data_IF_549670559968
#
_entry.id   IF_549670559968
#
_cell.length_a   1.000
_cell.length_b   1.000
_cell.length_c   1.000
_cell.angle_alpha   90.00
_cell.angle_beta   90.00
_cell.angle_gamma   90.00
#
_symmetry.space_group_name_H-M   'P 1'
#
loop_
_entity.id
_entity.type
_entity.pdbx_description
1 polymer ?
#
# COMPACT_ATOMS: atom_id res chain seq x y z
N UNK A 1 -14.19 -58.93 10.07
CA UNK A 1 -15.21 -58.27 9.50
C UNK A 1 -14.10 -57.38 8.54
N UNK A 2 -14.08 -56.77 7.40
CA UNK A 2 -13.25 -56.48 6.58
C UNK A 2 -13.24 -54.60 7.03
N UNK A 3 -12.12 -54.14 7.65
CA UNK A 3 -11.77 -53.04 8.45
C UNK A 3 -11.59 -52.35 7.22
N UNK A 4 -11.79 -51.12 6.31
CA UNK A 4 -11.54 -50.20 5.58
C UNK A 4 -10.23 -49.35 5.61
N UNK A 5 -9.15 -49.92 6.70
CA UNK A 5 -7.91 -49.06 6.62
C UNK A 5 -7.67 -47.49 5.98
N UNK A 6 -7.25 -48.28 4.85
CA UNK A 6 -7.07 -46.96 4.07
C UNK A 6 -8.07 -45.92 3.61
N UNK A 7 -9.58 -46.41 3.91
CA UNK A 7 -10.32 -45.74 3.43
C UNK A 7 -11.36 -44.39 4.66
N UNK A 8 -10.66 -45.36 5.60
CA UNK A 8 -10.58 -43.92 7.11
C UNK A 8 -9.59 -43.31 6.96
N UNK A 9 -8.13 -43.78 6.48
CA UNK A 9 -6.83 -42.79 6.40
C UNK A 9 -7.37 -41.94 5.50
N UNK A 10 -8.03 -41.77 4.41
CA UNK A 10 -8.60 -40.59 3.27
C UNK A 10 -9.77 -40.08 3.94
N UNK A 11 -10.40 -40.28 5.01
CA UNK A 11 -11.41 -39.29 5.47
C UNK A 11 -10.66 -39.05 6.66
N UNK A 12 -9.56 -38.87 7.73
CA UNK A 12 -8.62 -37.94 8.34
C UNK A 12 -8.49 -36.51 7.86
N UNK A 13 -8.43 -36.46 6.58
CA UNK A 13 -8.27 -35.16 5.62
C UNK A 13 -7.45 -34.76 6.34
N UNK A 14 -6.33 -34.76 6.45
CA UNK A 14 -4.79 -34.58 6.99
C UNK A 14 -3.87 -33.59 5.89
N UNK A 15 -3.03 -32.89 5.91
CA UNK A 15 -2.03 -32.55 4.85
C UNK A 15 -0.35 -33.18 5.37
N UNK A 16 0.66 -33.56 4.69
CA UNK A 16 1.43 -33.81 5.04
C UNK A 16 1.40 -35.45 4.84
N UNK A 17 2.80 -35.89 5.62
CA UNK A 17 3.08 -37.31 5.79
C UNK A 17 2.85 -38.08 6.69
N UNK A 18 1.75 -38.98 6.86
CA UNK A 18 1.50 -39.83 7.70
C UNK A 18 2.41 -41.04 8.03
N UNK A 19 3.19 -41.18 9.21
CA UNK A 19 4.40 -42.54 9.17
C UNK A 19 3.22 -43.07 10.66
N UNK A 20 3.45 -44.45 10.16
CA UNK A 20 2.41 -45.14 10.82
C UNK A 20 4.06 -46.95 11.31
N UNK A 21 4.26 -46.60 12.27
CA UNK A 21 4.83 -47.09 13.05
C UNK A 21 4.55 -48.92 13.78
N UNK A 22 4.63 -49.58 13.51
CA UNK A 22 4.18 -50.49 14.32
C UNK A 22 4.96 -51.79 14.95
N UNK A 23 4.95 -51.94 16.23
CA UNK A 23 5.78 -53.13 16.67
C UNK A 23 5.30 -54.23 17.69
N UNK A 24 6.06 -55.18 18.05
CA UNK A 24 5.11 -55.98 18.78
C UNK A 24 6.15 -56.03 20.11
N UNK A 25 4.85 -55.57 21.36
CA UNK A 25 4.72 -55.51 22.42
C UNK A 25 5.20 -56.71 23.19
N UNK A 26 5.37 -56.57 24.73
CA UNK A 26 5.12 -58.26 25.35
C UNK A 26 3.58 -58.21 25.54
N UNK A 27 3.51 -59.87 25.90
CA UNK A 27 1.86 -60.34 26.45
C UNK A 27 1.09 -59.77 25.18
N UNK A 28 1.69 -60.62 23.62
CA UNK A 28 0.94 -60.28 22.81
C UNK A 28 0.61 -59.30 22.28
N UNK A 29 0.85 -57.62 22.70
CA UNK A 29 0.02 -56.31 22.46
C UNK A 29 1.27 -55.80 21.29
N UNK A 30 0.41 -54.83 20.38
CA UNK A 30 1.00 -54.24 19.64
C UNK A 30 1.07 -52.95 19.96
N UNK A 31 2.43 -52.25 19.58
CA UNK A 31 2.66 -50.91 20.11
C UNK A 31 2.85 -50.05 18.80
N UNK A 32 1.94 -48.98 18.73
CA UNK A 32 1.18 -48.24 17.59
C UNK A 32 1.86 -46.72 17.75
N UNK A 33 2.84 -46.10 16.80
CA UNK A 33 3.13 -44.78 16.75
C UNK A 33 2.98 -44.22 15.36
N UNK A 34 2.25 -43.36 15.67
CA UNK A 34 1.92 -42.30 14.76
C UNK A 34 2.46 -40.71 14.91
N UNK A 35 3.25 -40.10 13.42
CA UNK A 35 3.70 -38.79 13.28
C UNK A 35 3.15 -38.52 12.13
N UNK A 36 2.78 -37.15 12.14
CA UNK A 36 2.41 -36.22 10.95
C UNK A 36 3.63 -35.56 10.65
N UNK A 37 3.71 -34.98 9.38
CA UNK A 37 5.17 -34.45 9.28
C UNK A 37 4.76 -33.78 7.83
N UNK A 38 4.61 -32.28 8.13
CA UNK A 38 4.31 -31.83 6.73
C UNK A 38 5.34 -30.64 6.54
N UNK A 39 5.92 -31.32 5.20
CA UNK A 39 7.38 -30.37 5.03
C UNK A 39 7.24 -28.84 4.27
N UNK A 40 5.73 -28.50 4.05
CA UNK A 40 5.46 -27.34 3.85
C UNK A 40 5.21 -26.72 4.75
N UNK A 41 5.43 -26.84 5.65
CA UNK A 41 5.10 -25.96 7.61
C UNK A 41 6.52 -25.47 7.61
N UNK A 42 6.98 -24.25 7.37
CA UNK A 42 8.61 -24.03 7.65
C UNK A 42 9.06 -23.49 9.10
N UNK A 43 8.36 -23.87 10.00
CA UNK A 43 8.01 -24.00 11.15
C UNK A 43 9.11 -24.96 11.66
N UNK A 44 9.90 -24.65 12.40
CA UNK A 44 10.80 -26.22 12.72
C UNK A 44 10.35 -26.60 14.58
N UNK A 45 9.59 -25.61 14.95
CA UNK A 45 8.63 -26.19 16.29
C UNK A 45 8.28 -27.79 15.59
N UNK A 46 7.55 -27.87 14.78
CA UNK A 46 6.59 -28.65 13.76
C UNK A 46 7.93 -30.39 14.71
N UNK A 47 8.85 -30.26 14.85
CA UNK A 47 9.49 -31.17 14.82
C UNK A 47 9.74 -31.69 16.80
N UNK A 48 8.47 -30.64 16.95
CA UNK A 48 8.80 -31.09 18.72
C UNK A 48 7.40 -32.04 19.14
N UNK A 49 6.31 -31.73 18.41
CA UNK A 49 5.26 -32.46 18.34
C UNK A 49 5.75 -33.97 18.56
N UNK A 50 5.76 -34.62 19.83
CA UNK A 50 5.72 -36.09 20.58
C UNK A 50 4.73 -37.01 19.44
N UNK A 51 5.26 -38.06 18.48
CA UNK A 51 4.30 -39.21 17.96
C UNK A 51 3.10 -39.63 19.31
N UNK A 52 2.13 -39.86 18.61
CA UNK A 52 1.04 -40.28 19.11
C UNK A 52 1.13 -42.02 19.28
N UNK A 53 1.74 -42.81 20.40
CA UNK A 53 2.29 -43.59 21.19
C UNK A 53 1.02 -44.67 21.43
N UNK A 54 0.56 -45.80 21.48
CA UNK A 54 -0.59 -45.91 21.74
C UNK A 54 -0.27 -48.17 22.38
N UNK A 55 -0.36 -48.44 23.11
CA UNK A 55 0.16 -50.05 23.71
C UNK A 55 -1.06 -50.60 23.59
N UNK A 56 -2.00 -51.34 22.57
CA UNK A 56 -2.95 -51.82 22.71
C UNK A 56 -3.06 -53.81 22.13
N UNK A 57 -3.94 -54.51 22.60
CA UNK A 57 -4.26 -55.66 22.11
C UNK A 57 -4.18 -55.37 20.03
N UNK A 58 -4.21 -56.54 19.32
CA UNK A 58 -4.76 -56.11 17.69
C UNK A 58 -6.54 -55.82 17.60
N UNK A 59 -7.26 -56.59 18.93
CA UNK A 59 -8.52 -56.41 19.04
C UNK A 59 -9.30 -54.74 18.94
N UNK A 60 -8.64 -53.98 19.96
CA UNK A 60 -8.71 -53.10 20.73
C UNK A 60 -8.18 -51.79 19.23
N UNK A 61 -7.50 -52.27 18.81
CA UNK A 61 -6.97 -51.14 17.46
C UNK A 61 -8.01 -51.24 16.79
N UNK A 62 -8.57 -52.51 16.17
CA UNK A 62 -9.59 -52.77 14.80
C UNK A 62 -10.98 -52.14 15.46
N UNK A 63 -11.36 -52.32 16.77
CA UNK A 63 -12.56 -51.42 17.26
C UNK A 63 -12.31 -49.56 17.05
N UNK A 64 -11.15 -49.41 17.74
CA UNK A 64 -11.00 -47.92 18.61
C UNK A 64 -9.70 -46.86 17.56
N UNK A 65 -9.17 -47.53 16.87
CA UNK A 65 -7.65 -47.23 16.13
C UNK A 65 -8.16 -45.70 15.61
N UNK A 66 -9.14 -45.57 14.86
CA UNK A 66 -9.65 -44.36 14.46
C UNK A 66 -10.20 -43.56 14.93
N UNK A 67 -11.03 -43.84 15.88
CA UNK A 67 -11.75 -42.93 17.32
C UNK A 67 -10.62 -42.15 18.07
N UNK A 68 -9.66 -43.48 18.14
CA UNK A 68 -9.04 -42.65 18.87
C UNK A 68 -7.66 -41.45 18.77
N UNK A 69 -7.30 -41.58 17.17
CA UNK A 69 -6.71 -40.63 16.31
C UNK A 69 -6.98 -39.80 15.59
N UNK A 70 -8.05 -39.38 15.00
CA UNK A 70 -8.90 -38.67 14.80
C UNK A 70 -8.40 -37.24 14.88
N UNK A 71 -8.91 -37.34 15.66
CA UNK A 71 -8.51 -35.86 16.75
C UNK A 71 -7.39 -34.92 16.54
N UNK A 72 -6.48 -36.06 17.41
CA UNK A 72 -5.12 -35.76 17.54
C UNK A 72 -4.37 -35.30 15.79
N UNK A 73 -5.13 -36.14 15.05
CA UNK A 73 -4.38 -35.77 13.98
C UNK A 73 -4.89 -35.10 13.26
N UNK A 74 -6.16 -34.63 13.07
CA UNK A 74 -6.42 -33.12 12.24
C UNK A 74 -6.28 -32.09 13.19
N UNK A 75 -5.88 -32.27 14.42
CA UNK A 75 -5.49 -30.98 15.25
C UNK A 75 -4.26 -30.53 14.68
N UNK A 76 -3.28 -31.43 14.76
CA UNK A 76 -1.88 -31.62 14.34
C UNK A 76 -1.40 -31.45 13.00
N UNK A 77 -2.46 -31.67 11.75
CA UNK A 77 -2.66 -30.91 10.38
C UNK A 77 -2.79 -29.62 10.35
N UNK A 78 -3.95 -29.51 11.17
CA UNK A 78 -4.35 -28.16 11.42
C UNK A 78 -3.05 -26.77 11.76
N UNK A 79 -2.99 -27.29 12.75
CA UNK A 79 -1.70 -26.65 14.00
C UNK A 79 -0.50 -26.59 12.36
N UNK A 80 0.06 -27.51 11.50
CA UNK A 80 1.23 -27.43 10.68
C UNK A 80 0.43 -26.39 9.67
N UNK A 81 -0.20 -26.15 9.30
CA UNK A 81 -0.92 -25.11 8.74
C UNK A 81 -1.85 -24.11 8.80
N UNK A 82 -1.45 -23.66 9.93
CA UNK A 82 -1.65 -22.58 10.65
C UNK A 82 -0.51 -21.57 10.65
N UNK A 83 0.44 -22.35 11.58
CA UNK A 83 1.82 -22.01 11.56
C UNK A 83 2.30 -21.48 9.81
N UNK A 84 2.27 -22.07 9.17
CA UNK A 84 2.76 -22.00 8.08
C UNK A 84 2.30 -20.77 7.25
N UNK A 85 1.01 -20.41 7.46
CA UNK A 85 -0.13 -19.19 6.72
C UNK A 85 0.49 -18.01 7.72
N UNK A 86 0.70 -18.30 9.44
CA UNK A 86 0.93 -16.75 9.81
C UNK A 86 2.60 -17.09 9.44
N UNK A 87 3.32 -17.41 9.20
CA UNK A 87 4.69 -17.40 8.80
C UNK A 87 4.16 -16.74 7.83
N UNK A 88 4.29 -17.10 6.51
CA UNK A 88 4.09 -16.23 4.90
C UNK A 88 3.65 -14.89 5.68
N UNK A 89 2.01 -14.94 6.60
CA UNK A 89 1.84 -13.64 6.65
C UNK A 89 2.57 -12.71 7.38
N UNK A 90 3.06 -13.00 8.31
CA UNK A 90 4.48 -12.56 8.88
C UNK A 90 5.52 -11.65 7.39
N UNK A 91 5.79 -12.73 7.40
CA UNK A 91 6.74 -11.93 5.91
C UNK A 91 6.45 -11.31 5.11
N UNK A 92 5.20 -10.97 4.80
CA UNK A 92 4.02 -10.30 3.76
C UNK A 92 4.45 -8.46 4.60
N UNK A 93 4.00 -9.29 5.94
CA UNK A 93 3.47 -7.71 6.94
C UNK A 93 5.42 -7.11 7.35
N UNK A 94 6.14 -7.89 7.46
CA UNK A 94 7.65 -7.45 7.51
C UNK A 94 7.90 -6.50 6.15
N UNK A 95 7.38 -7.49 5.29
CA UNK A 95 7.99 -6.67 3.82
C UNK A 95 7.38 -5.10 3.65
N UNK A 96 5.98 -5.06 3.55
CA UNK A 96 4.96 -3.97 3.26
C UNK A 96 6.01 -3.05 4.43
N UNK A 97 5.56 -3.37 5.94
CA UNK A 97 6.42 -2.34 6.59
C UNK A 97 7.64 -1.69 6.23
N UNK A 98 9.06 -2.48 5.83
CA UNK A 98 10.57 -2.10 5.04
C UNK A 98 9.98 -1.16 4.08
N UNK A 99 8.97 -1.85 3.23
CA UNK A 99 8.78 -0.55 1.95
C UNK A 99 7.53 0.80 1.69
N UNK A 100 6.86 0.37 3.37
CA UNK A 100 6.74 1.66 3.59
C UNK A 100 7.38 2.55 4.41
N UNK A 101 8.53 2.19 4.64
CA UNK A 101 9.50 3.03 5.37
C UNK A 101 10.89 3.27 4.53
N UNK A 102 10.91 2.61 3.47
CA UNK A 102 11.88 2.81 2.33
C UNK A 102 11.27 3.63 1.49
N UNK A 103 9.78 3.76 0.85
CA UNK A 103 9.16 4.91 0.26
C UNK A 103 8.93 6.38 1.22
N UNK A 104 8.87 5.97 2.73
CA UNK A 104 8.94 7.24 3.14
C UNK A 104 10.16 7.83 3.25
N UNK A 105 11.37 7.24 3.32
CA UNK A 105 12.71 7.85 3.39
C UNK A 105 12.94 8.08 1.86
N UNK A 106 12.81 7.55 1.09
CA UNK A 106 12.96 7.87 -0.78
C UNK A 106 11.92 9.36 -0.54
N UNK A 107 11.45 9.19 -0.44
CA UNK A 107 9.97 10.44 -0.49
C UNK A 107 10.81 11.67 0.22
N UNK A 108 11.30 11.43 1.82
CA UNK A 108 11.85 12.58 2.37
C UNK A 108 12.96 12.91 1.84
N UNK A 109 14.10 12.31 0.96
CA UNK A 109 15.28 12.27 0.80
C UNK A 109 15.28 13.21 -0.79
N UNK A 110 13.95 12.91 -1.44
CA UNK A 110 13.42 13.40 -2.60
C UNK A 110 13.34 15.34 -2.29
N UNK A 111 12.41 15.28 -1.36
CA UNK A 111 11.98 16.66 -0.92
C UNK A 111 12.88 17.43 -0.35
N UNK A 112 14.02 17.14 0.83
CA UNK A 112 15.41 17.30 0.74
C UNK A 112 15.81 18.15 -0.38
N UNK A 113 16.51 16.97 -1.40
CA UNK A 113 17.08 17.53 -2.17
C UNK A 113 16.56 18.23 -2.91
N UNK A 114 15.14 18.38 -3.13
CA UNK A 114 14.46 19.38 -3.94
C UNK A 114 14.63 21.05 -3.48
N UNK A 115 14.24 20.59 -2.26
CA UNK A 115 14.01 21.87 -1.25
C UNK A 115 15.86 22.73 -1.08
N UNK A 116 16.85 21.74 -0.93
CA UNK A 116 18.30 22.48 -1.57
C UNK A 116 18.67 23.18 -2.51
N UNK A 117 17.91 22.44 -3.98
CA UNK A 117 18.51 22.70 -4.89
C UNK A 117 17.52 24.40 -5.53
N UNK A 118 16.12 24.37 -4.80
CA UNK A 118 15.15 25.71 -4.57
C UNK A 118 16.42 26.51 -4.11
N UNK A 119 16.60 26.54 -2.95
CA UNK A 119 17.45 27.51 -2.03
C UNK A 119 18.43 27.80 -2.45
N UNK A 120 19.27 26.79 -3.18
CA UNK A 120 21.11 27.07 -3.60
C UNK A 120 20.53 27.77 -5.25
N UNK A 121 19.35 27.92 -5.62
CA UNK A 121 19.09 28.70 -6.91
C UNK A 121 18.59 30.34 -6.48
N UNK A 122 17.92 30.14 -5.22
CA UNK A 122 17.07 31.49 -5.54
C UNK A 122 18.60 32.53 -4.43
N UNK A 123 19.41 31.70 -3.30
CA UNK A 123 20.57 32.43 -2.86
C UNK A 123 21.13 32.82 -4.38
N UNK A 124 21.37 32.30 -5.59
CA UNK A 124 22.32 32.73 -6.94
C UNK A 124 21.53 33.75 -7.77
N UNK A 125 20.46 34.16 -7.51
CA UNK A 125 19.32 34.83 -7.80
C UNK A 125 19.65 35.81 -6.71
N UNK A 126 19.62 35.81 -5.58
CA UNK A 126 20.01 37.21 -4.58
C UNK A 126 20.86 37.96 -4.54
N UNK A 127 21.80 36.86 -5.38
CA UNK A 127 23.63 37.68 -5.34
C UNK A 127 23.95 38.22 -6.82
N UNK A 128 23.61 37.80 -7.70
CA UNK A 128 22.94 38.32 -8.90
C UNK A 128 22.39 39.57 -8.78
N UNK A 129 21.17 39.54 -8.45
CA UNK A 129 20.26 40.91 -7.70
C UNK A 129 20.72 41.73 -7.40
N UNK A 130 21.88 41.58 -6.20
CA UNK A 130 22.92 42.43 -5.24
C UNK A 130 23.75 43.06 -6.21
N UNK A 131 24.42 42.32 -7.21
CA UNK A 131 25.26 42.99 -7.87
C UNK A 131 24.79 43.79 -9.13
N UNK A 132 23.13 43.55 -9.46
CA UNK A 132 22.76 44.74 -10.51
C UNK A 132 22.51 44.00 -11.66
N UNK A 133 22.98 42.89 -11.90
CA UNK A 133 22.88 41.70 -13.16
C UNK A 133 21.42 41.16 -13.17
N UNK A 134 20.08 41.69 -13.22
CA UNK A 134 18.99 41.14 -12.94
C UNK A 134 18.81 40.73 -13.78
N UNK A 135 18.67 40.67 -15.79
CA UNK A 135 18.75 39.58 -16.45
C UNK A 135 19.28 38.57 -16.04
N UNK A 136 20.90 38.28 -15.58
CA UNK A 136 20.95 36.97 -15.27
C UNK A 136 20.48 36.57 -14.32
N UNK A 137 19.84 37.04 -13.10
CA UNK A 137 19.17 36.63 -11.92
C UNK A 137 17.53 36.02 -12.43
N UNK A 138 16.79 36.65 -13.35
CA UNK A 138 15.82 36.26 -13.74
C UNK A 138 15.96 35.07 -14.59
N UNK A 139 17.21 34.67 -15.20
CA UNK A 139 17.77 33.58 -16.04
C UNK A 139 17.81 31.99 -14.80
N UNK A 140 18.59 32.66 -13.51
CA UNK A 140 18.77 31.64 -12.76
C UNK A 140 17.55 31.14 -11.70
N UNK A 141 16.42 32.21 -12.05
CA UNK A 141 15.26 31.90 -11.11
C UNK A 141 14.83 30.34 -11.45
N UNK A 142 14.88 29.72 -10.09
CA UNK A 142 14.49 28.11 -10.57
C UNK A 142 12.98 28.08 -10.73
N UNK A 143 12.16 27.39 -12.09
CA UNK A 143 11.35 26.76 -12.58
C UNK A 143 10.33 26.43 -11.91
N UNK A 144 8.94 26.87 -12.35
CA UNK A 144 7.57 26.70 -11.25
C UNK A 144 7.05 25.15 -11.83
N UNK A 145 7.99 24.81 -13.17
CA UNK A 145 8.23 23.38 -13.26
C UNK A 145 8.34 22.53 -12.26
N UNK A 146 9.82 22.88 -11.38
CA UNK A 146 10.35 21.84 -11.20
C UNK A 146 9.99 21.78 -9.37
N UNK A 147 9.69 22.90 -9.65
CA UNK A 147 8.91 23.41 -7.90
C UNK A 147 7.72 24.03 -7.82
N UNK A 148 6.99 23.16 -8.24
CA UNK A 148 4.98 23.45 -7.87
C UNK A 148 4.79 24.14 -6.65
N UNK A 149 5.73 23.42 -5.54
CA UNK A 149 4.86 23.81 -4.58
C UNK A 149 5.29 25.20 -4.24
N UNK A 150 6.32 25.15 -4.91
CA UNK A 150 7.31 27.11 -4.63
C UNK A 150 6.65 28.11 -5.76
N UNK A 151 5.71 27.57 -6.63
CA UNK A 151 5.31 28.43 -8.17
C UNK A 151 5.03 29.95 -7.95
N UNK A 152 4.35 30.07 -6.40
CA UNK A 152 3.75 31.41 -6.54
C UNK A 152 4.81 32.60 -5.90
N UNK A 153 5.75 31.58 -4.94
CA UNK A 153 7.03 32.44 -4.71
C UNK A 153 7.84 33.03 -5.98
N UNK A 154 7.99 31.48 -6.82
CA UNK A 154 8.75 31.89 -7.73
C UNK A 154 8.43 32.80 -8.91
N UNK A 155 7.06 32.91 -9.11
CA UNK A 155 6.25 33.72 -10.41
C UNK A 155 6.71 35.21 -9.79
N UNK A 156 6.36 35.62 -8.26
CA UNK A 156 6.62 36.82 -7.84
C UNK A 156 7.87 36.53 -8.24
N UNK A 157 8.98 36.58 -7.99
CA UNK A 157 10.27 36.94 -8.31
C UNK A 157 10.38 36.99 -9.53
N UNK A 158 10.15 36.10 -10.44
CA UNK A 158 10.51 36.07 -11.63
C UNK A 158 9.71 37.66 -11.89
N UNK A 159 9.15 37.97 -11.59
CA UNK A 159 8.29 39.05 -12.18
C UNK A 159 9.01 40.43 -11.73
N UNK A 160 9.55 40.18 -10.00
CA UNK A 160 9.80 41.62 -9.72
C UNK A 160 11.11 41.71 -10.39
N UNK A 161 12.18 40.58 -10.35
CA UNK A 161 12.98 40.80 -11.58
C UNK A 161 13.33 41.30 -12.95
N UNK A 162 11.93 40.89 -13.44
CA UNK A 162 12.07 41.23 -14.73
C UNK A 162 11.43 42.93 -14.89
N UNK A 163 10.68 43.41 -14.11
CA UNK A 163 10.15 44.46 -13.55
C UNK A 163 11.69 45.78 -13.88
N UNK A 164 12.83 45.06 -12.93
CA UNK A 164 14.16 45.47 -12.98
C UNK A 164 14.95 45.69 -14.13
N UNK A 165 14.84 45.35 -14.77
CA UNK A 165 15.56 45.39 -16.32
C UNK A 165 14.98 45.83 -17.51
N UNK A 166 13.37 45.40 -17.04
CA UNK A 166 12.46 45.99 -18.00
C UNK A 166 12.55 47.72 -17.77
N UNK A 167 13.54 47.96 -19.16
CA UNK A 167 13.94 49.10 -19.27
C UNK A 167 11.97 49.57 -19.51
N UNK A 168 11.93 50.90 -19.17
CA UNK A 168 10.66 51.64 -19.36
C UNK A 168 10.62 51.23 -20.99
N UNK A 169 9.96 50.51 -21.48
CA UNK A 169 9.28 50.75 -22.63
C UNK A 169 9.73 51.84 -23.47
N UNK A 170 10.85 52.00 -24.55
CA UNK A 170 9.97 53.30 -25.67
C UNK A 170 8.86 53.67 -25.97
N UNK A 171 7.88 53.22 -24.94
CA UNK A 171 6.26 53.23 -25.21
C UNK A 171 6.19 54.17 -24.27
N UNK A 172 6.70 55.02 -23.21
CA UNK A 172 6.10 55.21 -22.09
C UNK A 172 5.34 57.11 -23.28
N UNK A 173 4.08 57.56 -23.40
CA UNK A 173 3.86 58.33 -23.59
C UNK A 173 2.24 58.19 -24.48
N UNK A 174 1.35 57.63 -23.64
CA UNK A 174 -0.16 57.93 -23.62
C UNK A 174 -1.13 57.60 -22.30
N UNK A 175 -0.83 58.78 -21.69
CA UNK A 175 -2.01 59.56 -21.27
C UNK A 175 -3.34 59.14 -20.73
N UNK A 176 -3.78 58.80 -20.05
CA UNK A 176 -5.37 58.92 -19.29
C UNK A 176 -5.29 60.51 -20.19
N UNK A 177 -6.80 60.52 -20.68
CA UNK A 177 -7.75 61.30 -19.88
C UNK A 177 -8.95 60.62 -20.01
N UNK A 178 -9.78 61.28 -18.78
CA UNK A 178 -10.58 60.73 -17.96
C UNK A 178 -12.03 62.49 -19.31
N UNK A 179 -13.19 61.93 -18.59
CA UNK A 179 -14.05 62.64 -19.31
C UNK A 179 -14.44 63.43 -20.07
N UNK A 180 -15.48 63.69 -20.97
CA UNK A 180 -17.10 63.31 -20.76
C UNK A 180 -17.68 63.73 -21.91
N UNK A 181 -19.53 64.03 -22.24
CA UNK A 181 -20.17 62.67 -22.40
C UNK A 181 -20.76 63.10 -24.05
N UNK A 182 -21.79 62.32 -24.62
CA UNK A 182 -22.74 62.97 -26.01
C UNK A 182 -23.96 61.41 -25.65
N UNK A 183 -24.92 62.24 -25.48
CA UNK A 183 -26.01 61.50 -25.34
C UNK A 183 -26.88 60.95 -26.28
N UNK A 184 -27.44 59.81 -26.13
CA UNK A 184 -29.03 59.70 -26.15
C UNK A 184 -29.61 59.37 -28.22
N UNK A 185 -29.59 58.03 -28.42
CA UNK A 185 -30.84 57.63 -28.99
C UNK A 185 -31.52 56.50 -29.06
N UNK A 186 -32.25 56.18 -27.69
CA UNK A 186 -33.64 55.15 -27.45
C UNK A 186 -34.30 54.89 -28.92
N UNK A 187 -35.25 53.31 -28.77
CA UNK A 187 -35.55 52.78 -29.34
C UNK A 187 -35.95 51.35 -28.88
N UNK A 188 -36.66 50.73 -27.36
CA UNK A 188 -37.53 50.81 -27.51
C UNK A 188 -37.94 49.56 -28.08
N UNK A 189 -38.14 48.43 -27.08
CA UNK A 189 -39.56 47.42 -27.67
C UNK A 189 -39.51 46.58 -26.51
N UNK A 190 -39.90 46.39 -25.38
CA UNK A 190 -41.13 46.24 -24.72
C UNK A 190 -41.69 45.02 -25.43
N UNK A 191 -42.19 43.26 -24.54
CA UNK A 191 -42.29 43.50 -23.14
C UNK A 191 -42.39 42.19 -23.04
N UNK A 192 -42.69 41.22 -21.82
CA UNK A 192 -42.60 39.75 -21.26
C UNK A 192 -43.51 38.69 -21.47
N UNK A 193 -43.26 37.67 -20.10
CA UNK A 193 -43.98 37.08 -19.92
C UNK A 193 -44.31 35.93 -20.88
N UNK A 194 -43.94 34.64 -20.51
CA UNK A 194 -44.99 34.00 -19.10
C UNK A 194 -44.37 33.07 -18.15
N UNK A 195 -44.62 32.63 -16.63
CA UNK A 195 -44.51 31.79 -16.04
C UNK A 195 -45.59 30.49 -16.64
N UNK A 196 -44.98 29.44 -16.24
CA UNK A 196 -46.33 28.48 -16.09
C UNK A 196 -45.12 27.13 -15.32
N UNK A 197 -45.51 27.01 -13.75
CA UNK A 197 -46.07 26.11 -12.94
C UNK A 197 -46.33 24.73 -13.68
N UNK A 198 -45.42 23.72 -13.89
CA UNK A 198 -46.73 22.47 -13.54
C UNK A 198 -45.15 21.42 -13.41
N UNK A 199 -44.98 21.21 -11.85
CA UNK A 199 -45.92 20.12 -11.54
C UNK A 199 -45.82 18.98 -11.76
N UNK A 200 -45.05 17.64 -11.08
CA UNK A 200 -45.71 16.65 -11.13
C UNK A 200 -44.74 15.44 -11.93
N UNK A 201 -43.97 14.46 -11.96
CA UNK A 201 -44.56 13.21 -10.75
C UNK A 201 -43.20 12.43 -10.76
N UNK A 202 -43.27 11.18 -9.39
CA UNK A 202 -42.29 10.27 -8.98
C UNK A 202 -42.83 9.81 -10.29
N UNK A 203 -41.61 8.59 -10.02
CA UNK A 203 -41.81 7.30 -9.57
C UNK A 203 -40.06 6.73 -10.54
#
# INVERSE_FOLDING_TARGET
MNTNFFNQIQQLDFTGVLQLNISKGVENNLIVSIILNNEQCGDSAKNLIPPLTFNATPQEFDEGFFQQITAPIQTVSGLMVDMEAFMKQMEAVKMQSEMEKQKAEKAKKEKEAKDKKYKDGMAKVDELEKEGKFREAWMKVPDITEFPEKADEIRKRKTSLSDKFATPSLFGAMEEPTAEPLQTVEATADYPIDEADENEEQY
#
